data_IF_118079340178
#
_entry.id   IF_118079340178
#
_cell.length_a   1.000
_cell.length_b   1.000
_cell.length_c   1.000
_cell.angle_alpha   90.00
_cell.angle_beta   90.00
_cell.angle_gamma   90.00
#
_symmetry.space_group_name_H-M   'P 1'
#
loop_
_entity.id
_entity.type
_entity.pdbx_description
1 polymer ?
#
# COMPACT_ATOMS: atom_id res chain seq x y z
N UNK A 1 -31.74 10.23 21.28
CA UNK A 1 -30.29 10.26 19.99
C UNK A 1 -29.29 9.67 20.43
N UNK A 2 -28.68 9.87 21.81
CA UNK A 2 -27.15 9.32 21.84
C UNK A 2 -26.98 8.07 22.44
N UNK A 3 -27.84 7.01 22.27
CA UNK A 3 -27.89 5.41 22.71
C UNK A 3 -27.74 4.76 21.33
N UNK A 4 -28.43 5.49 19.84
CA UNK A 4 -27.91 4.86 18.36
C UNK A 4 -26.85 4.99 17.62
N UNK A 5 -25.89 5.83 18.37
CA UNK A 5 -24.21 6.62 17.92
C UNK A 5 -23.62 5.42 19.16
N UNK A 6 -23.87 5.54 20.14
CA UNK A 6 -22.75 4.15 20.78
C UNK A 6 -22.82 2.84 20.25
N UNK A 7 -23.93 2.40 19.91
CA UNK A 7 -24.75 1.03 19.44
C UNK A 7 -24.00 0.83 18.02
N UNK A 8 -24.35 1.73 17.14
CA UNK A 8 -23.26 1.77 15.79
C UNK A 8 -22.04 1.77 16.02
N UNK A 9 -21.30 2.74 17.43
CA UNK A 9 -20.19 2.21 17.42
C UNK A 9 -19.11 1.01 17.84
N UNK A 10 -20.32 0.41 18.40
CA UNK A 10 -19.89 -0.81 19.07
C UNK A 10 -19.85 -2.18 18.32
N UNK A 11 -20.72 -1.72 17.42
CA UNK A 11 -21.32 -2.94 15.74
C UNK A 11 -19.51 -2.55 15.01
N UNK A 12 -19.34 -1.72 14.60
CA UNK A 12 -18.21 -0.76 13.82
C UNK A 12 -16.61 -1.80 14.63
N UNK A 13 -16.95 -1.46 16.02
CA UNK A 13 -15.81 -1.91 16.87
C UNK A 13 -16.11 -3.26 16.51
N UNK A 14 -16.86 -3.94 16.46
CA UNK A 14 -16.82 -5.59 16.10
C UNK A 14 -16.67 -5.71 15.15
N UNK A 15 -17.18 -5.08 14.04
CA UNK A 15 -16.84 -5.86 12.57
C UNK A 15 -15.47 -5.26 12.23
N UNK A 16 -14.64 -4.21 13.22
CA UNK A 16 -13.30 -4.60 12.52
C UNK A 16 -12.34 -5.60 13.42
N UNK A 17 -12.66 -5.71 14.68
CA UNK A 17 -11.90 -7.10 15.73
C UNK A 17 -12.27 -7.92 14.77
N UNK A 18 -13.27 -8.47 14.11
CA UNK A 18 -13.61 -9.20 12.98
C UNK A 18 -13.04 -9.47 12.09
N UNK A 19 -12.49 -9.10 11.14
CA UNK A 19 -11.68 -8.59 10.17
C UNK A 19 -10.37 -8.88 10.51
N UNK A 20 -9.93 -8.28 11.40
CA UNK A 20 -8.42 -8.91 12.04
C UNK A 20 -8.59 -10.30 12.15
N UNK A 21 -8.99 -11.53 12.47
CA UNK A 21 -9.17 -12.51 13.04
C UNK A 21 -9.45 -13.18 11.92
N UNK A 22 -10.30 -12.51 10.76
CA UNK A 22 -10.63 -13.48 9.44
C UNK A 22 -9.66 -13.14 8.30
N UNK A 23 -9.33 -12.24 8.13
CA UNK A 23 -7.60 -12.07 7.40
C UNK A 23 -6.88 -12.63 7.91
N UNK A 24 -6.04 -13.08 9.28
CA UNK A 24 -5.06 -14.14 9.57
C UNK A 24 -5.58 -15.61 8.97
N UNK A 25 -6.91 -15.75 8.81
CA UNK A 25 -7.24 -17.50 8.15
C UNK A 25 -6.92 -17.75 6.83
N UNK A 26 -6.59 -16.49 6.30
CA UNK A 26 -6.72 -16.71 4.84
C UNK A 26 -4.80 -17.27 4.40
N UNK A 27 -4.59 -18.06 3.78
CA UNK A 27 -3.69 -19.33 2.77
C UNK A 27 -2.37 -18.37 2.86
N UNK A 28 -2.95 -17.51 2.33
CA UNK A 28 -2.05 -16.46 1.63
C UNK A 28 -1.75 -14.90 1.55
N UNK A 29 -1.10 -13.83 0.60
CA UNK A 29 -1.73 -12.73 0.61
C UNK A 29 -2.32 -12.62 -0.30
N UNK A 30 -2.30 -13.22 -1.33
CA UNK A 30 -3.51 -13.28 -2.64
C UNK A 30 -4.73 -13.49 -1.95
N UNK A 31 -5.18 -14.21 -1.34
CA UNK A 31 -6.14 -14.56 -0.34
C UNK A 31 -6.65 -13.64 0.60
N UNK A 32 -5.17 -12.99 1.27
CA UNK A 32 -5.56 -12.05 1.79
C UNK A 32 -6.52 -10.77 1.20
N UNK A 33 -6.12 -10.47 -0.12
CA UNK A 33 -6.56 -9.52 -0.97
C UNK A 33 -7.89 -9.71 -1.57
N UNK A 34 -8.12 -10.83 -1.84
CA UNK A 34 -9.09 -11.33 -2.16
C UNK A 34 -10.45 -11.20 -1.16
N UNK A 35 -9.95 -11.09 -0.01
CA UNK A 35 -11.05 -11.12 1.20
C UNK A 35 -11.00 -9.47 1.70
N UNK A 36 -10.26 -8.85 1.41
CA UNK A 36 -10.52 -7.52 1.59
C UNK A 36 -11.48 -6.56 0.21
N UNK A 37 -11.33 -7.54 -0.80
CA UNK A 37 -12.28 -7.02 -2.34
C UNK A 37 -13.43 -7.55 -2.09
N UNK A 38 -13.94 -9.10 -1.72
CA UNK A 38 -15.34 -9.76 -1.06
C UNK A 38 -16.04 -8.56 -0.61
N UNK A 39 -15.39 -8.44 0.78
CA UNK A 39 -15.91 -7.85 1.51
C UNK A 39 -15.82 -5.93 1.01
N UNK A 40 -15.62 -5.52 0.12
CA UNK A 40 -15.67 -4.04 -0.31
C UNK A 40 -15.07 -2.91 0.97
N UNK A 41 -14.17 -3.78 1.38
CA UNK A 41 -13.38 -2.93 2.04
C UNK A 41 -12.45 -1.60 1.26
N UNK A 42 -12.50 -0.38 2.12
CA UNK A 42 -11.99 0.58 1.40
C UNK A 42 -10.78 0.64 1.81
N UNK A 43 -9.88 1.24 0.88
CA UNK A 43 -8.37 1.74 0.54
C UNK A 43 -7.75 1.92 2.42
N UNK A 44 -8.46 2.55 2.88
CA UNK A 44 -7.85 3.21 4.67
C UNK A 44 -8.13 1.84 5.23
N UNK A 45 -9.48 0.82 5.09
CA UNK A 45 -9.31 -0.55 5.71
C UNK A 45 -8.95 -1.51 5.33
N UNK A 46 -8.41 -1.22 4.31
CA UNK A 46 -7.74 -2.44 3.80
C UNK A 46 -6.68 -2.59 3.70
N UNK A 47 -5.66 -1.66 3.62
CA UNK A 47 -4.20 -1.31 3.86
C UNK A 47 -3.67 -1.71 5.15
N UNK A 48 -4.62 -1.50 6.48
CA UNK A 48 -3.84 -1.74 7.39
C UNK A 48 -4.13 -3.11 8.04
N UNK A 49 -5.06 -3.90 7.48
CA UNK A 49 -5.58 -5.56 7.51
C UNK A 49 -4.25 -6.10 6.98
N UNK A 50 -4.23 -5.31 5.43
CA UNK A 50 -3.16 -6.62 4.75
C UNK A 50 -1.82 -6.70 4.85
N UNK A 51 -1.63 -5.31 6.52
CA UNK A 51 0.19 -4.75 6.48
C UNK A 51 -0.08 -6.08 7.60
N UNK A 52 -1.29 -5.32 8.40
CA UNK A 52 -0.87 -6.73 9.84
C UNK A 52 -0.99 -8.16 9.32
N UNK A 53 -1.59 -8.80 8.47
CA UNK A 53 -1.56 -9.93 7.68
C UNK A 53 -0.21 -10.12 7.26
N UNK A 54 0.64 -9.50 6.46
CA UNK A 54 1.97 -9.26 6.32
C UNK A 54 2.73 -9.30 7.66
N UNK A 55 2.01 -8.85 8.62
CA UNK A 55 3.37 -8.58 9.85
C UNK A 55 3.35 -10.00 10.70
N UNK A 56 1.98 -10.73 10.64
CA UNK A 56 2.11 -11.97 11.34
C UNK A 56 2.57 -13.02 10.81
N UNK A 57 2.64 -13.20 9.38
CA UNK A 57 2.53 -14.29 8.44
C UNK A 57 4.08 -14.38 8.31
N UNK A 58 4.17 -13.40 8.32
CA UNK A 58 5.70 -13.03 7.37
C UNK A 58 6.40 -13.11 8.68
N UNK A 59 6.17 -13.15 10.35
CA UNK A 59 6.97 -12.71 11.11
C UNK A 59 7.76 -11.50 11.29
N UNK A 60 7.57 -10.39 10.75
CA UNK A 60 7.40 -8.81 10.42
C UNK A 60 7.28 -8.49 12.30
N UNK A 61 8.40 -7.28 12.48
CA UNK A 61 8.36 -6.51 13.19
C UNK A 61 7.90 -5.27 13.48
N UNK A 62 6.68 -4.94 13.72
CA UNK A 62 6.23 -3.72 13.96
C UNK A 62 6.97 -2.67 14.43
N UNK A 63 7.47 -1.33 13.33
CA UNK A 63 8.02 -0.57 14.17
C UNK A 63 7.43 0.65 14.80
N UNK A 64 8.03 1.62 15.75
CA UNK A 64 7.37 2.63 16.08
C UNK A 64 7.07 3.69 15.30
N UNK A 65 6.21 4.34 14.66
CA UNK A 65 5.61 5.46 13.74
C UNK A 65 6.07 6.53 13.94
N UNK A 66 7.13 6.47 15.12
CA UNK A 66 8.02 7.94 15.61
C UNK A 66 9.45 7.70 15.04
N UNK A 67 9.66 6.39 14.62
CA UNK A 67 11.03 6.30 13.94
C UNK A 67 11.22 6.73 12.65
N UNK A 68 10.66 7.14 12.03
CA UNK A 68 10.77 7.62 10.63
C UNK A 68 11.30 6.14 9.38
N UNK A 69 11.10 5.15 10.16
CA UNK A 69 12.34 4.29 9.69
C UNK A 69 11.38 3.17 8.65
N UNK A 70 9.60 3.54 8.67
CA UNK A 70 8.53 2.84 7.91
C UNK A 70 7.78 1.56 8.87
N UNK A 71 6.78 0.89 8.47
CA UNK A 71 6.08 0.37 9.36
C UNK A 71 6.43 -1.29 9.85
N UNK A 72 7.15 -1.72 9.46
CA UNK A 72 7.62 -3.21 9.44
C UNK A 72 8.96 -3.20 9.20
N UNK A 73 9.70 -3.94 10.60
CA UNK A 73 11.18 -4.76 9.74
C UNK A 73 10.95 -6.48 10.12
N UNK A 74 12.21 -6.40 8.61
CA UNK A 74 12.58 -8.35 8.89
C UNK A 74 13.92 -7.97 8.71
N UNK A 75 14.53 -9.51 9.82
CA UNK A 75 15.95 -8.87 9.65
C UNK A 75 16.43 -7.46 10.13
N UNK A 76 17.48 -6.63 9.34
CA UNK A 76 18.35 -5.83 9.75
C UNK A 76 17.62 -4.81 8.60
N UNK A 77 16.53 -5.30 7.63
CA UNK A 77 15.79 -4.60 6.66
C UNK A 77 14.34 -3.45 7.19
N UNK A 78 14.41 -2.69 7.29
CA UNK A 78 12.54 -1.62 7.21
C UNK A 78 11.89 -1.46 5.80
N UNK A 79 11.05 -1.50 6.36
CA UNK A 79 9.97 -1.53 5.15
C UNK A 79 8.42 -0.84 5.32
N UNK A 80 8.30 0.26 4.35
CA UNK A 80 6.98 1.40 4.22
C UNK A 80 6.26 -0.06 3.50
N UNK A 81 5.29 -0.25 4.12
CA UNK A 81 4.10 -0.84 3.14
C UNK A 81 3.01 -0.19 2.69
N UNK A 82 2.37 -0.29 1.57
CA UNK A 82 1.61 0.22 0.63
C UNK A 82 1.01 -0.91 -0.42
N UNK A 83 -0.56 -0.89 0.26
CA UNK A 83 -1.34 -1.49 -0.31
C UNK A 83 -2.62 -0.67 -1.61
N UNK A 84 -3.13 -1.45 -2.23
CA UNK A 84 -3.60 -1.21 -3.84
C UNK A 84 -4.56 -2.11 -4.40
N UNK A 85 -5.87 -2.26 -4.09
CA UNK A 85 -6.64 -3.40 -4.34
C UNK A 85 -7.20 -2.42 -5.56
N UNK A 86 -6.92 -1.45 -6.77
CA UNK A 86 -7.59 -1.51 -7.88
C UNK A 86 -8.62 -0.58 -7.90
N UNK A 87 -8.51 0.25 -6.84
CA UNK A 87 -10.04 1.21 -6.94
C UNK A 87 -11.09 0.48 -7.24
N UNK A 88 -12.18 1.36 -8.00
CA UNK A 88 -13.69 1.10 -8.73
C UNK A 88 -13.10 0.05 -10.31
N UNK A 89 -12.15 1.23 -10.53
CA UNK A 89 -12.15 0.60 -12.02
C UNK A 89 -11.20 -0.60 -12.08
N UNK A 90 -10.98 -0.87 -11.27
CA UNK A 90 -9.82 -2.37 -10.52
C UNK A 90 -8.66 -2.82 -11.06
N UNK A 91 -8.42 -1.84 -12.61
CA UNK A 91 -7.40 -1.35 -13.42
C UNK A 91 -5.92 -0.25 -12.62
N UNK A 92 -6.75 0.69 -11.63
CA UNK A 92 -5.66 1.64 -11.34
C UNK A 92 -5.45 1.39 -10.13
N UNK A 93 -4.47 2.14 -9.69
CA UNK A 93 -3.28 1.47 -8.72
C UNK A 93 -3.19 2.78 -8.25
N UNK A 94 -2.93 2.93 -6.90
CA UNK A 94 -2.39 4.42 -5.98
C UNK A 94 -2.02 4.27 -5.09
N UNK A 95 -0.09 4.40 -4.69
CA UNK A 95 0.10 4.28 -3.34
C UNK A 95 0.54 5.67 -2.79
N UNK A 96 0.05 6.00 -2.15
CA UNK A 96 0.18 7.53 -1.38
C UNK A 96 1.04 7.60 0.08
N UNK A 97 1.55 8.80 0.67
CA UNK A 97 2.13 8.62 1.24
C UNK A 97 3.24 8.13 1.10
N UNK A 98 4.32 8.44 0.51
CA UNK A 98 5.05 7.95 0.08
C UNK A 98 6.16 8.82 0.95
N UNK A 99 6.69 8.35 1.57
CA UNK A 99 8.34 9.57 1.89
C UNK A 99 9.42 9.25 2.08
N UNK A 100 10.16 10.34 1.60
CA UNK A 100 11.31 10.00 1.12
C UNK A 100 12.66 10.15 2.23
N UNK A 101 12.25 10.76 3.01
CA UNK A 101 12.95 11.02 4.42
C UNK A 101 12.91 9.80 5.52
N UNK A 102 12.21 8.44 5.14
CA UNK A 102 11.73 7.34 5.88
C UNK A 102 13.25 6.64 5.62
N UNK A 103 14.20 6.44 6.53
CA UNK A 103 14.84 5.08 6.28
C UNK A 103 14.64 3.51 6.11
N UNK A 104 13.83 3.14 4.70
CA UNK A 104 13.46 2.09 4.94
C UNK A 104 13.36 1.86 3.16
N UNK A 105 13.06 0.40 2.62
CA UNK A 105 12.75 -0.07 1.54
C UNK A 105 11.16 0.20 1.27
N UNK A 106 10.67 0.21 0.22
CA UNK A 106 9.49 0.22 0.04
C UNK A 106 8.70 -1.63 -0.51
N UNK A 107 7.10 -1.66 0.01
CA UNK A 107 6.67 -2.84 -0.41
C UNK A 107 5.32 -2.34 -0.92
N UNK A 108 5.19 -2.43 -2.15
CA UNK A 108 4.08 -1.86 -2.63
C UNK A 108 2.97 -3.52 -3.18
N UNK A 109 2.18 -3.55 -2.73
CA UNK A 109 0.91 -4.72 -2.98
C UNK A 109 -0.08 -4.68 -3.71
N UNK A 110 -0.04 -5.15 -5.12
CA UNK A 110 -1.46 -4.34 -5.56
C UNK A 110 -1.88 -6.07 -6.31
N UNK A 111 -3.65 -6.19 -6.26
CA UNK A 111 -4.64 -7.16 -6.39
C UNK A 111 -5.26 -6.59 -7.93
N UNK A 112 -4.97 -7.12 -8.98
CA UNK A 112 -5.55 -6.76 -10.26
C UNK A 112 -6.59 -8.00 -10.66
N UNK A 113 -7.65 -7.86 -10.92
CA UNK A 113 -8.67 -8.89 -11.67
C UNK A 113 -9.02 -8.85 -13.07
N UNK A 114 -8.39 -9.38 -14.22
CA UNK A 114 -9.12 -9.13 -15.32
C UNK A 114 -10.76 -8.96 -15.27
N UNK A 115 -11.84 -8.54 -15.33
CA UNK A 115 -13.06 -8.33 -15.56
C UNK A 115 -13.71 -9.22 -17.04
N UNK A 116 -12.76 -8.81 -17.76
CA UNK A 116 -12.86 -10.12 -19.37
C UNK A 116 -12.63 -11.25 -19.00
N UNK A 117 -12.12 -12.02 -17.89
CA UNK A 117 -11.87 -13.13 -17.60
C UNK A 117 -12.48 -13.72 -16.03
N UNK A 118 -13.44 -14.02 -16.08
CA UNK A 118 -14.47 -14.12 -14.60
C UNK A 118 -13.96 -15.06 -13.95
N UNK A 119 -13.57 -16.09 -15.02
CA UNK A 119 -12.66 -17.49 -14.57
C UNK A 119 -11.44 -17.32 -14.03
N UNK A 120 -10.77 -16.08 -14.20
CA UNK A 120 -9.50 -16.02 -13.09
C UNK A 120 -9.88 -15.44 -11.91
N UNK A 121 -9.02 -15.71 -10.36
CA UNK A 121 -9.36 -15.67 -9.17
C UNK A 121 -8.53 -14.20 -9.47
N UNK A 122 -8.22 -13.28 -10.73
CA UNK A 122 -7.10 -12.45 -10.40
C UNK A 122 -5.91 -12.65 -10.18
N UNK A 123 -4.57 -11.64 -10.44
CA UNK A 123 -3.45 -11.49 -9.85
C UNK A 123 -2.64 -10.69 -8.70
N UNK A 124 -1.96 -10.87 -7.87
CA UNK A 124 -0.98 -10.30 -6.95
C UNK A 124 0.23 -9.95 -7.51
N UNK A 125 0.74 -8.72 -7.01
CA UNK A 125 1.86 -8.29 -7.67
C UNK A 125 2.49 -7.82 -6.09
N UNK A 126 3.52 -7.99 -6.01
CA UNK A 126 4.50 -7.77 -4.99
C UNK A 126 5.65 -6.86 -5.42
N UNK A 127 5.59 -5.74 -5.77
CA UNK A 127 7.02 -4.83 -6.02
C UNK A 127 8.01 -4.47 -4.48
N UNK A 128 9.11 -5.27 -4.47
CA UNK A 128 10.07 -4.58 -3.44
C UNK A 128 10.82 -3.18 -3.99
N UNK A 129 10.98 -2.71 -3.88
CA UNK A 129 12.07 -1.16 -4.09
C UNK A 129 12.73 -0.74 -3.24
N UNK A 130 13.99 -0.91 -3.16
CA UNK A 130 14.94 0.13 -2.42
C UNK A 130 14.59 1.77 -2.46
N UNK A 131 15.20 2.45 -1.98
CA UNK A 131 14.79 3.61 -2.06
C UNK A 131 15.36 4.67 -2.91
N UNK A 132 16.69 4.25 -3.91
CA UNK A 132 16.76 4.94 -5.24
C UNK A 132 16.05 4.70 -6.17
N UNK A 133 15.37 3.49 -6.23
CA UNK A 133 14.54 3.09 -7.34
C UNK A 133 12.78 3.76 -7.38
N UNK A 134 12.60 3.87 -5.62
CA UNK A 134 11.32 4.12 -5.61
C UNK A 134 11.79 6.06 -6.12
N UNK A 135 12.97 6.49 -5.78
CA UNK A 135 12.84 8.13 -6.02
C UNK A 135 12.91 8.17 -7.50
N UNK A 136 13.58 7.37 -8.46
CA UNK A 136 13.41 7.43 -10.05
C UNK A 136 12.29 7.04 -10.27
N UNK A 137 10.94 6.26 -10.01
CA UNK A 137 10.07 5.99 -10.51
C UNK A 137 9.15 7.55 -10.25
N UNK A 138 9.55 7.55 -8.55
CA UNK A 138 8.31 9.08 -8.14
C UNK A 138 9.16 10.52 -9.41
N UNK A 139 10.34 10.57 -9.84
CA UNK A 139 10.47 11.71 -10.59
C UNK A 139 9.82 11.51 -12.13
N UNK A 140 9.96 10.17 -12.61
CA UNK A 140 9.07 9.92 -13.97
C UNK A 140 7.94 9.89 -13.71
N UNK A 141 7.18 9.43 -13.08
CA UNK A 141 5.81 9.44 -12.93
C UNK A 141 4.96 9.38 -11.54
N UNK A 142 5.72 9.97 -10.53
CA UNK A 142 4.95 9.84 -9.46
C UNK A 142 4.33 11.66 -9.41
N UNK A 143 3.88 11.83 -8.23
CA UNK A 143 3.28 13.49 -7.83
C UNK A 143 3.36 13.45 -6.58
N UNK A 144 2.67 14.52 -6.21
CA UNK A 144 2.66 14.58 -4.65
C UNK A 144 0.87 14.34 -4.48
N UNK A 145 1.24 13.73 -3.00
CA UNK A 145 -0.18 12.94 -2.24
C UNK A 145 -1.01 13.94 -2.00
N UNK A 146 -0.46 15.11 -1.61
CA UNK A 146 -1.73 16.26 -1.06
C UNK A 146 -1.13 17.55 -2.10
N UNK A 147 -1.55 18.24 -2.89
CA UNK A 147 -1.43 19.77 -4.00
C UNK A 147 -1.26 18.89 -4.86
N UNK A 148 -0.91 19.62 -6.10
CA UNK A 148 -0.56 19.64 -7.58
C UNK A 148 0.96 19.74 -7.83
N UNK A 149 1.56 19.79 -9.24
CA UNK A 149 2.79 20.31 -10.19
C UNK A 149 2.79 21.78 -9.89
N UNK A 150 1.57 22.43 -10.47
CA UNK A 150 1.45 23.50 -10.42
C UNK A 150 1.74 24.60 -9.05
N UNK A 151 1.17 23.96 -7.94
CA UNK A 151 0.90 24.61 -6.44
C UNK A 151 2.62 24.13 -5.58
N UNK A 152 3.41 23.26 -6.16
CA UNK A 152 3.94 22.65 -5.78
C UNK A 152 5.62 22.78 -6.57
N UNK A 153 5.48 22.89 -7.30
CA UNK A 153 6.55 22.82 -8.31
C UNK A 153 7.08 21.28 -8.70
N UNK A 154 8.20 21.27 -10.02
CA UNK A 154 7.97 19.78 -10.03
C UNK A 154 9.26 19.11 -9.33
N UNK A 155 8.91 17.54 -9.30
CA UNK A 155 9.71 17.35 -8.23
C UNK A 155 10.94 16.46 -9.09
N UNK A 156 12.26 17.20 -8.33
CA UNK A 156 13.48 16.95 -8.24
C UNK A 156 14.17 15.97 -7.40
N UNK A 157 15.27 15.59 -8.14
CA UNK A 157 15.93 15.03 -7.25
C UNK A 157 16.80 15.61 -5.95
N UNK A 158 16.73 16.72 -6.03
CA UNK A 158 17.06 17.23 -4.66
C UNK A 158 16.24 17.75 -3.82
N UNK A 159 14.97 17.56 -4.20
CA UNK A 159 13.73 17.54 -3.03
C UNK A 159 13.56 16.65 -2.66
N UNK A 160 13.86 14.99 -3.63
CA UNK A 160 13.60 13.96 -2.86
C UNK A 160 14.92 13.38 -2.29
N UNK A 161 16.31 14.13 -2.33
CA UNK A 161 17.48 13.75 -1.34
C UNK A 161 17.21 14.34 -0.18
N UNK A 162 16.75 15.61 -0.18
CA UNK A 162 16.73 16.17 1.23
C UNK A 162 15.97 15.79 2.44
N UNK A 163 16.78 15.28 3.55
CA UNK A 163 16.22 14.23 4.61
C UNK A 163 15.27 15.38 5.49
N UNK A 164 15.26 16.74 5.38
CA UNK A 164 14.61 17.53 5.98
C UNK A 164 13.10 17.45 5.17
N UNK A 165 13.15 17.12 4.11
CA UNK A 165 11.98 17.27 3.13
C UNK A 165 10.82 16.35 3.86
N UNK A 166 9.86 16.95 4.16
CA UNK A 166 8.28 16.20 4.70
C UNK A 166 7.52 16.06 4.00
N UNK A 167 7.37 15.94 2.90
CA UNK A 167 6.22 15.89 1.76
C UNK A 167 6.46 14.65 1.44
N UNK A 168 4.47 14.10 1.28
CA UNK A 168 4.62 13.30 0.74
C UNK A 168 4.17 12.96 -0.95
N UNK A 169 4.41 11.84 -1.22
CA UNK A 169 4.49 11.54 -2.42
C UNK A 169 3.42 10.26 -2.90
N UNK A 170 3.25 10.38 -4.69
CA UNK A 170 1.65 9.57 -4.89
C UNK A 170 2.40 8.69 -5.73
N UNK A 171 2.19 7.19 -6.11
CA UNK A 171 2.36 6.76 -7.70
C UNK A 171 0.73 6.44 -8.11
N UNK A 172 0.64 6.81 -8.91
CA UNK A 172 -0.54 6.42 -10.02
C UNK A 172 -0.46 5.95 -10.71
N UNK A 173 -1.07 4.68 -10.96
CA UNK A 173 -0.80 3.70 -12.28
C UNK A 173 -1.60 2.94 -12.44
N UNK A 174 -2.05 2.76 -14.08
CA UNK A 174 -2.93 1.92 -14.87
C UNK A 174 -2.06 0.94 -15.00
N UNK A 175 -3.04 -0.45 -15.02
CA UNK A 175 -2.34 -2.02 -15.20
C UNK A 175 -2.30 -2.02 -16.34
N UNK A 176 -0.91 -1.95 -16.99
CA UNK A 176 -0.08 -1.81 -18.29
C UNK A 176 0.52 -1.17 -18.68
N UNK A 177 0.48 0.39 -18.24
CA UNK A 177 1.11 1.58 -18.32
C UNK A 177 2.77 1.84 -18.42
N UNK A 178 3.30 2.91 -18.60
CA UNK A 178 4.48 2.79 -18.80
C UNK A 178 5.22 2.61 -17.15
N UNK A 179 4.16 3.33 -16.20
CA UNK A 179 4.74 3.08 -14.65
C UNK A 179 4.43 2.08 -14.06
N UNK A 180 3.38 1.19 -14.61
CA UNK A 180 3.36 -0.30 -14.19
C UNK A 180 4.35 -0.89 -14.89
N UNK A 181 4.64 -0.56 -16.15
CA UNK A 181 5.90 -1.66 -17.05
C UNK A 181 6.91 -1.17 -16.05
N UNK A 182 7.38 -0.50 -15.35
CA UNK A 182 8.68 0.03 -14.98
C UNK A 182 8.73 -0.47 -13.61
N UNK A 183 7.04 -0.78 -12.61
CA UNK A 183 7.16 -1.66 -11.60
C UNK A 183 6.93 -3.18 -11.42
N UNK A 184 7.29 -3.20 -12.71
CA UNK A 184 7.03 -4.90 -12.79
C UNK A 184 8.93 -5.60 -12.83
N UNK A 185 9.76 -4.27 -13.01
CA UNK A 185 11.12 -4.78 -12.80
C UNK A 185 11.63 -4.82 -12.01
N UNK A 186 10.30 -4.63 -10.47
CA UNK A 186 11.01 -4.78 -8.83
C UNK A 186 9.99 -6.04 -8.54
N UNK A 187 9.39 -6.71 -9.47
CA UNK A 187 8.32 -7.39 -9.05
C UNK A 187 9.22 -8.83 -8.49
N UNK A 188 8.90 -9.14 -7.19
CA UNK A 188 9.19 -10.64 -6.59
C UNK A 188 8.11 -11.86 -6.45
N UNK A 189 8.23 -12.90 -6.22
CA UNK A 189 7.37 -13.78 -5.98
C UNK A 189 6.71 -13.91 -4.50
N UNK A 190 7.28 -13.51 -3.67
CA UNK A 190 6.88 -13.31 -1.96
C UNK A 190 7.94 -12.86 -1.38
N UNK A 191 7.34 -12.46 -0.13
CA UNK A 191 8.14 -11.54 0.75
C UNK A 191 8.73 -11.90 2.10
#
# INVERSE_FOLDING_TARGET
MKGFSTKLRQLLKFSKCNHKKEILKQSNLKTAHIYCKINHLSGQASGPLIEYYIQTKYKMLKNKSSLCIGDLQKKKTNYEIKVSNGGKDNNKFNYVQLRMNHKCEYLLTAYYIDNSNIKQLGELFIFKLNKMNIKKIIIKYGGYAHGTIEKLGLITAKDLNNAKNNKEYAIRTTYGDKCWKELLKFRISDI
#
